data_IF_889249308746
#
_entry.id   IF_889249308746
#
_cell.length_a   1.000
_cell.length_b   1.000
_cell.length_c   1.000
_cell.angle_alpha   90.00
_cell.angle_beta   90.00
_cell.angle_gamma   90.00
#
_symmetry.space_group_name_H-M   'P 1'
#
loop_
_entity.id
_entity.type
_entity.pdbx_description
1 polymer ?
#
# COMPACT_ATOMS: atom_id res chain seq x y z
N UNK A 1 2.18 -32.78 -43.42
CA UNK A 1 2.98 -31.53 -43.58
C UNK A 1 1.43 -30.69 -42.27
N UNK A 2 2.24 -30.12 -41.01
CA UNK A 2 1.43 -29.72 -40.36
C UNK A 2 2.07 -28.78 -39.75
N UNK A 3 1.41 -27.16 -40.39
CA UNK A 3 1.39 -25.93 -39.80
C UNK A 3 1.06 -25.74 -38.31
N UNK A 4 2.22 -26.11 -37.37
CA UNK A 4 2.42 -25.57 -36.30
C UNK A 4 2.41 -24.21 -36.11
N UNK A 5 1.82 -23.14 -36.21
CA UNK A 5 1.91 -21.88 -36.21
C UNK A 5 2.24 -21.53 -34.68
N UNK A 6 3.20 -20.56 -35.00
CA UNK A 6 3.69 -19.87 -33.33
C UNK A 6 2.96 -19.56 -33.12
N UNK A 7 1.92 -19.49 -31.75
CA UNK A 7 0.85 -18.81 -30.79
C UNK A 7 2.01 -17.58 -30.47
N UNK A 8 1.32 -16.09 -31.43
CA UNK A 8 1.92 -15.07 -30.95
C UNK A 8 1.20 -15.12 -29.27
N UNK A 9 2.46 -15.13 -28.31
CA UNK A 9 2.30 -14.25 -27.48
C UNK A 9 1.61 -13.10 -26.86
N UNK A 10 0.63 -12.51 -27.66
CA UNK A 10 0.03 -11.23 -28.16
C UNK A 10 -1.05 -11.21 -27.13
N UNK A 11 -0.88 -11.29 -25.64
CA UNK A 11 -2.10 -10.82 -24.58
C UNK A 11 -1.98 -9.57 -24.86
N UNK A 12 -3.59 -8.93 -24.87
CA UNK A 12 -4.09 -7.74 -24.22
C UNK A 12 -2.88 -7.17 -23.15
N UNK A 13 -2.60 -5.93 -24.06
CA UNK A 13 -2.21 -4.88 -22.54
C UNK A 13 -2.66 -5.06 -21.50
N UNK A 14 -1.95 -4.69 -20.51
CA UNK A 14 -3.00 -4.79 -19.32
C UNK A 14 -3.45 -3.49 -18.64
N UNK A 15 -4.38 -3.10 -18.18
CA UNK A 15 -4.71 -2.52 -17.26
C UNK A 15 -4.84 -2.55 -16.16
N UNK A 16 -3.60 -1.42 -15.12
CA UNK A 16 -2.82 -1.12 -13.77
C UNK A 16 -3.55 -0.28 -13.72
N UNK A 17 -4.24 -0.61 -12.77
CA UNK A 17 -5.46 -0.04 -11.88
C UNK A 17 -5.89 -0.38 -10.48
N UNK A 18 -6.13 0.18 -9.35
CA UNK A 18 -7.12 -0.62 -8.60
C UNK A 18 -8.39 -0.80 -7.97
N UNK A 19 -8.95 -1.24 -8.13
CA UNK A 19 -10.50 -2.10 -8.17
C UNK A 19 -10.88 -1.65 -6.98
N UNK A 20 -10.44 -1.85 -5.84
CA UNK A 20 -10.73 -1.97 -4.08
C UNK A 20 -11.48 -0.17 -3.98
N UNK A 21 -12.26 -0.38 -3.04
CA UNK A 21 -13.32 0.90 -2.85
C UNK A 21 -12.27 1.07 -1.39
N UNK A 22 -11.90 0.34 -0.51
CA UNK A 22 -11.34 0.26 0.79
C UNK A 22 -9.99 0.17 1.19
N UNK A 23 -9.41 0.84 0.96
CA UNK A 23 -7.70 0.26 0.81
C UNK A 23 -6.63 1.15 1.39
N UNK A 24 -6.02 1.30 2.06
CA UNK A 24 -4.55 2.14 2.62
C UNK A 24 -3.78 2.19 1.81
N UNK A 25 -3.01 0.69 1.67
CA UNK A 25 -2.15 0.11 0.06
C UNK A 25 -2.35 -0.24 -0.34
N UNK A 26 -2.45 -1.10 -1.50
CA UNK A 26 -3.30 -2.05 -2.46
C UNK A 26 -1.58 -2.37 -3.35
N UNK A 27 -1.55 -3.57 -3.52
CA UNK A 27 -0.31 -3.85 -4.32
C UNK A 27 -1.22 -4.56 -5.64
N UNK A 28 -1.35 -4.03 -6.64
CA UNK A 28 -1.28 -4.40 -8.09
C UNK A 28 -0.43 -5.60 -8.72
N UNK A 29 -1.66 -6.63 -8.87
CA UNK A 29 -1.05 -7.86 -9.79
C UNK A 29 -1.59 -8.22 -11.00
N UNK A 30 -1.04 -8.73 -11.81
CA UNK A 30 -1.25 -8.92 -13.52
C UNK A 30 -2.21 -10.39 -13.24
N UNK A 31 -3.38 -9.91 -14.10
CA UNK A 31 -4.59 -11.08 -14.22
C UNK A 31 -3.96 -12.32 -15.02
N UNK A 32 -4.07 -13.38 -14.85
CA UNK A 32 -4.18 -15.39 -15.15
C UNK A 32 -2.80 -15.19 -14.87
N UNK A 33 -2.27 -16.13 -16.48
CA UNK A 33 -1.32 -16.56 -16.27
C UNK A 33 0.45 -15.93 -15.80
N UNK A 34 0.25 -14.60 -15.89
CA UNK A 34 1.01 -12.96 -15.66
C UNK A 34 1.68 -13.42 -13.79
N UNK A 35 0.57 -14.27 -13.32
CA UNK A 35 1.15 -14.39 -11.79
C UNK A 35 1.79 -15.95 -11.59
N UNK A 36 2.38 -16.32 -12.73
CA UNK A 36 3.49 -17.08 -12.45
C UNK A 36 4.89 -16.78 -12.09
N UNK A 37 5.57 -17.26 -11.23
CA UNK A 37 6.46 -17.05 -10.39
C UNK A 37 7.64 -16.75 -11.04
N UNK A 38 8.16 -16.40 -12.82
CA UNK A 38 8.77 -16.51 -13.69
C UNK A 38 8.21 -15.36 -14.42
N UNK A 39 7.05 -14.57 -13.98
CA UNK A 39 6.33 -13.24 -14.88
C UNK A 39 5.97 -12.18 -14.01
N UNK A 40 6.16 -12.77 -12.05
CA UNK A 40 5.34 -11.96 -11.47
C UNK A 40 6.37 -10.65 -11.55
N UNK A 41 5.24 -9.65 -11.57
CA UNK A 41 5.50 -8.09 -11.38
C UNK A 41 5.94 -7.42 -12.92
N UNK A 42 6.16 -8.28 -14.19
CA UNK A 42 6.52 -8.34 -15.51
C UNK A 42 5.23 -7.35 -15.98
N UNK A 43 5.59 -6.04 -16.65
CA UNK A 43 4.75 -5.08 -16.86
C UNK A 43 4.78 -4.59 -18.45
N UNK A 44 4.22 -4.63 -19.44
CA UNK A 44 4.32 -4.72 -20.69
C UNK A 44 4.26 -3.37 -21.48
N UNK A 45 5.33 -2.84 -21.60
CA UNK A 45 5.38 -1.36 -22.66
C UNK A 45 4.05 -1.36 -23.44
N UNK A 46 3.48 0.08 -23.09
CA UNK A 46 2.24 0.00 -23.71
C UNK A 46 0.99 0.06 -23.05
N UNK A 47 1.35 -0.34 -21.64
CA UNK A 47 -0.02 -0.95 -20.86
C UNK A 47 -0.53 0.72 -20.38
N UNK A 48 -1.79 0.56 -20.07
CA UNK A 48 -2.28 1.46 -19.54
C UNK A 48 -2.28 1.70 -17.99
N UNK A 49 -2.12 2.71 -17.27
CA UNK A 49 -2.08 2.90 -15.89
C UNK A 49 -3.20 4.09 -15.83
N UNK A 50 -3.88 3.89 -14.75
CA UNK A 50 -5.24 4.54 -13.92
C UNK A 50 -5.14 4.66 -12.83
N UNK A 51 -4.94 6.13 -12.22
CA UNK A 51 -5.05 6.50 -10.85
C UNK A 51 -6.58 7.42 -10.69
N UNK A 52 -6.83 6.98 -9.57
CA UNK A 52 -7.98 7.89 -9.17
C UNK A 52 -7.29 9.02 -8.93
N UNK A 53 -8.44 10.05 -8.90
CA UNK A 53 -8.52 11.56 -7.85
C UNK A 53 -8.29 11.01 -6.62
N UNK A 54 -7.59 11.41 -5.62
CA UNK A 54 -6.98 11.35 -4.23
C UNK A 54 -6.46 10.13 -4.20
N UNK A 55 -5.36 9.46 -5.11
CA UNK A 55 -4.90 8.18 -5.07
C UNK A 55 -3.58 8.09 -5.57
N UNK A 56 -2.29 6.92 -5.17
CA UNK A 56 -1.27 7.88 -6.07
C UNK A 56 -0.70 6.28 -6.18
N UNK A 57 -0.14 5.95 -7.39
CA UNK A 57 0.47 4.84 -7.89
C UNK A 57 2.38 4.85 -7.97
N UNK A 58 2.69 3.73 -7.18
CA UNK A 58 3.99 3.46 -6.65
C UNK A 58 4.85 2.53 -7.65
N UNK A 59 5.28 2.72 -8.65
CA UNK A 59 6.55 1.90 -9.20
C UNK A 59 7.56 1.68 -8.60
N UNK A 60 7.41 0.65 -8.10
CA UNK A 60 8.98 -0.14 -7.18
C UNK A 60 9.48 -0.97 -7.90
N UNK A 61 11.23 -0.35 -8.38
CA UNK A 61 11.96 -0.90 -9.35
C UNK A 61 12.91 -1.75 -8.44
N UNK A 62 13.48 -3.04 -8.25
CA UNK A 62 14.59 -3.83 -7.79
C UNK A 62 15.99 -3.67 -7.93
N UNK A 63 16.87 -2.97 -7.52
CA UNK A 63 18.14 -2.96 -7.94
C UNK A 63 19.03 -4.24 -7.07
N UNK A 64 20.12 -3.91 -7.24
CA UNK A 64 21.03 -4.72 -6.60
C UNK A 64 21.93 -4.08 -5.36
N UNK A 65 21.81 -3.21 -5.15
CA UNK A 65 22.00 -2.22 -4.01
C UNK A 65 20.85 -1.66 -3.43
N UNK A 66 19.19 -1.72 -3.98
CA UNK A 66 18.32 -1.12 -3.44
C UNK A 66 17.31 -1.54 -4.39
N UNK A 67 16.33 -0.02 -3.85
CA UNK A 67 14.97 0.23 -4.62
C UNK A 67 14.73 1.55 -5.69
N UNK A 68 14.38 1.67 -6.55
CA UNK A 68 14.57 2.70 -7.18
C UNK A 68 12.84 2.91 -6.97
N UNK A 69 12.33 4.16 -7.20
CA UNK A 69 10.86 4.62 -7.26
C UNK A 69 10.25 5.55 -8.12
N UNK A 70 9.52 5.26 -8.78
CA UNK A 70 8.63 6.40 -10.04
C UNK A 70 7.62 6.89 -8.91
N UNK A 71 6.53 7.92 -8.72
CA UNK A 71 5.38 8.30 -8.35
C UNK A 71 4.65 9.36 -8.94
N UNK A 72 3.20 8.49 -9.06
CA UNK A 72 2.51 9.12 -10.64
C UNK A 72 0.78 9.53 -9.53
N UNK A 73 1.01 10.84 -9.36
CA UNK A 73 -0.52 11.15 -8.52
C UNK A 73 -1.55 11.01 -9.98
N UNK A 74 -2.60 10.66 -9.02
CA UNK A 74 -4.23 10.92 -9.64
C UNK A 74 -4.58 12.41 -9.90
N UNK A 75 -5.54 12.77 -10.80
CA UNK A 75 -6.05 12.20 -11.47
C UNK A 75 -5.49 11.45 -13.11
N UNK A 76 -5.04 10.22 -13.35
CA UNK A 76 -4.09 10.26 -14.42
C UNK A 76 -4.55 8.33 -15.21
N UNK A 77 -5.22 8.89 -16.66
CA UNK A 77 -5.35 7.97 -17.67
C UNK A 77 -4.58 8.10 -18.42
N UNK A 78 -3.71 7.07 -18.75
CA UNK A 78 -2.28 6.81 -20.06
C UNK A 78 -1.99 6.03 -19.88
N UNK A 79 -1.49 5.91 -21.14
CA UNK A 79 -0.49 4.60 -21.38
C UNK A 79 0.83 4.75 -21.15
N UNK A 80 1.39 3.75 -20.36
CA UNK A 80 2.71 3.86 -19.77
C UNK A 80 3.78 4.21 -21.11
N UNK A 81 4.41 5.57 -21.14
CA UNK A 81 5.41 5.55 -22.11
C UNK A 81 6.82 6.04 -20.87
N UNK A 82 7.99 6.12 -21.41
CA UNK A 82 9.10 6.52 -20.49
C UNK A 82 8.93 7.68 -20.06
N UNK A 83 8.74 8.52 -20.69
CA UNK A 83 8.30 10.30 -21.15
C UNK A 83 7.83 10.17 -19.43
N UNK A 84 7.10 9.60 -18.70
CA UNK A 84 6.34 9.89 -17.57
C UNK A 84 6.93 9.07 -16.47
N UNK A 85 7.88 8.12 -16.53
CA UNK A 85 8.60 7.65 -16.00
C UNK A 85 9.92 7.82 -15.29
N UNK A 86 10.48 8.93 -15.04
CA UNK A 86 12.33 9.27 -15.36
C UNK A 86 12.88 7.85 -14.62
N UNK A 87 13.04 7.26 -13.78
CA UNK A 87 13.11 6.57 -13.11
C UNK A 87 13.46 4.87 -14.28
N UNK A 88 12.20 4.98 -14.78
CA UNK A 88 11.94 3.88 -16.12
C UNK A 88 12.78 4.43 -16.66
N UNK A 89 12.64 5.01 -17.30
CA UNK A 89 13.19 5.86 -18.04
C UNK A 89 15.11 5.16 -18.39
N UNK A 90 15.29 6.00 -16.90
CA UNK A 90 17.11 5.53 -16.73
C UNK A 90 17.13 4.16 -17.01
N UNK A 91 16.48 3.12 -16.72
CA UNK A 91 16.92 1.90 -16.17
C UNK A 91 16.75 0.87 -17.92
N UNK A 92 15.41 1.21 -18.35
CA UNK A 92 15.20 1.16 -20.24
C UNK A 92 16.01 1.57 -20.64
N UNK A 93 16.54 2.49 -20.87
CA UNK A 93 17.60 3.51 -21.53
C UNK A 93 18.87 2.40 -22.11
N UNK A 94 18.90 1.92 -20.81
CA UNK A 94 20.59 1.21 -20.66
C UNK A 94 21.11 -0.39 -21.11
N UNK A 95 19.26 -0.73 -21.42
CA UNK A 95 19.73 -2.30 -21.87
C UNK A 95 18.28 -2.92 -22.75
N UNK A 96 17.27 -2.18 -22.91
CA UNK A 96 16.60 -2.43 -24.06
C UNK A 96 15.74 -1.66 -25.10
N UNK A 97 16.29 -1.79 -26.34
CA UNK A 97 15.40 -1.04 -27.28
C UNK A 97 14.16 -1.08 -27.51
N UNK A 98 13.65 -0.68 -26.67
CA UNK A 98 11.88 -0.18 -26.85
C UNK A 98 10.50 -0.62 -26.61
N UNK A 99 11.18 -2.63 -26.40
CA UNK A 99 10.02 -3.71 -26.42
C UNK A 99 9.81 -4.59 -25.54
N UNK A 100 10.62 -4.28 -24.79
CA UNK A 100 10.82 -5.79 -23.39
C UNK A 100 9.91 -4.87 -22.65
N UNK A 101 8.91 -6.38 -21.40
CA UNK A 101 8.36 -5.89 -20.50
C UNK A 101 9.58 -5.47 -19.03
N UNK A 102 9.14 -5.06 -18.23
CA UNK A 102 10.17 -4.32 -17.16
C UNK A 102 9.34 -4.92 -16.13
N UNK A 103 10.08 -5.18 -15.18
CA UNK A 103 9.70 -5.79 -14.17
C UNK A 103 9.74 -4.58 -12.85
N UNK A 104 8.56 -4.35 -12.33
CA UNK A 104 8.50 -3.19 -11.04
C UNK A 104 6.79 -3.91 -10.61
N UNK A 105 7.09 -3.66 -8.84
CA UNK A 105 6.10 -3.74 -7.99
C UNK A 105 5.48 -2.48 -8.31
N UNK A 106 4.06 -2.72 -8.55
CA UNK A 106 2.72 -1.06 -8.53
C UNK A 106 2.04 -1.42 -7.25
N UNK A 107 2.31 -0.46 -6.60
CA UNK A 107 1.55 -0.09 -5.35
C UNK A 107 -0.01 1.26 -5.41
N UNK A 108 -0.68 0.94 -4.93
CA UNK A 108 -1.83 1.83 -5.25
C UNK A 108 -1.61 2.82 -3.54
N UNK A 109 -1.92 4.05 -3.17
CA UNK A 109 -1.59 4.50 -1.63
C UNK A 109 -3.01 5.40 -1.70
N UNK A 110 -3.98 4.91 -1.18
CA UNK A 110 -5.08 6.08 -0.81
C UNK A 110 -4.44 7.17 -0.33
N UNK A 111 -4.89 8.53 -0.69
CA UNK A 111 -4.63 9.72 -0.29
C UNK A 111 -5.58 10.40 0.52
N UNK A 112 -6.76 9.96 -0.52
CA UNK A 112 -8.06 10.68 0.60
C UNK A 112 -8.66 10.71 1.35
N UNK A 113 -8.09 10.12 2.30
CA UNK A 113 -8.59 9.96 3.66
C UNK A 113 -9.33 8.93 3.78
N UNK A 114 -10.42 9.12 5.23
CA UNK A 114 -11.35 7.84 5.42
C UNK A 114 -11.00 6.45 6.04
N UNK A 115 -9.92 6.32 5.61
CA UNK A 115 -9.44 4.89 6.10
C UNK A 115 -9.89 4.76 7.48
N UNK A 116 -10.73 3.62 7.93
CA UNK A 116 -11.34 3.75 9.15
C UNK A 116 -10.62 2.14 9.93
N UNK A 117 -9.99 2.32 11.00
CA UNK A 117 -9.73 1.41 11.66
C UNK A 117 -10.69 1.09 13.02
N UNK A 118 -10.97 -0.01 13.11
CA UNK A 118 -11.82 -0.43 14.41
C UNK A 118 -11.30 -0.94 15.36
N UNK A 119 -11.13 -0.14 16.44
CA UNK A 119 -10.55 -1.17 17.80
C UNK A 119 -11.05 -1.39 19.35
N UNK A 120 -10.49 -2.26 19.56
CA UNK A 120 -11.40 -2.25 20.87
C UNK A 120 -9.63 -3.22 21.88
N UNK A 121 -10.06 -1.91 23.13
CA UNK A 121 -9.23 -2.15 24.37
C UNK A 121 -9.83 -3.37 25.23
N UNK A 122 -9.34 -4.50 25.70
CA UNK A 122 -10.17 -5.20 26.30
C UNK A 122 -10.30 -4.43 27.38
N UNK A 123 -10.64 -5.26 28.61
CA UNK A 123 -10.79 -4.80 30.02
C UNK A 123 -9.39 -4.82 30.91
N UNK A 124 -9.40 -3.66 31.39
CA UNK A 124 -8.07 -3.31 31.95
C UNK A 124 -8.59 -2.48 33.59
N UNK A 125 -7.92 -2.70 34.69
CA UNK A 125 -7.97 -1.86 35.63
C UNK A 125 -7.55 -0.95 35.88
N UNK A 126 -8.42 0.24 36.21
CA UNK A 126 -8.27 1.36 36.15
C UNK A 126 -7.86 1.90 37.90
N UNK A 127 -6.99 2.38 38.76
CA UNK A 127 -7.02 2.35 40.20
C UNK A 127 -7.76 3.73 40.46
N UNK A 128 -8.30 3.84 41.65
CA UNK A 128 -9.18 5.19 42.19
C UNK A 128 -8.09 5.41 43.45
N UNK A 129 -7.38 6.46 43.70
CA UNK A 129 -6.71 6.63 44.04
C UNK A 129 -7.47 7.17 45.58
N UNK A 130 -8.68 7.53 45.52
CA UNK A 130 -9.85 7.49 47.09
C UNK A 130 -9.88 6.36 47.66
N UNK A 131 -9.77 5.31 47.35
CA UNK A 131 -9.82 4.40 47.47
C UNK A 131 -8.81 3.41 47.75
N UNK A 132 -8.34 2.63 48.84
CA UNK A 132 -7.34 1.70 48.81
C UNK A 132 -7.70 0.54 48.33
N UNK A 133 -7.42 -0.25 47.80
CA UNK A 133 -7.26 -1.82 46.83
C UNK A 133 -8.16 -1.41 46.16
N UNK A 134 -9.11 -0.28 45.43
CA UNK A 134 -10.20 -0.67 44.39
C UNK A 134 -9.46 -0.09 43.01
N UNK A 135 -10.24 -1.07 42.43
CA UNK A 135 -9.86 -1.08 40.89
C UNK A 135 -11.28 -1.17 39.92
N UNK A 136 -11.37 0.12 38.87
CA UNK A 136 -12.66 -0.19 38.25
C UNK A 136 -11.85 -0.60 37.05
N UNK A 137 -13.42 -1.77 36.21
CA UNK A 137 -12.68 -2.76 35.18
C UNK A 137 -13.01 -1.70 34.37
N UNK A 138 -12.27 -1.26 33.48
CA UNK A 138 -12.10 -0.25 32.37
C UNK A 138 -12.39 -1.05 30.60
N UNK A 139 -12.69 -0.64 30.10
CA UNK A 139 -12.96 -1.02 28.33
C UNK A 139 -12.96 -0.15 27.54
N UNK A 140 -12.57 0.24 26.48
CA UNK A 140 -12.45 1.30 25.28
C UNK A 140 -13.03 0.22 23.84
N UNK A 141 -13.52 1.55 23.24
CA UNK A 141 -13.98 0.47 21.75
C UNK A 141 -14.33 2.00 20.72
N UNK A 142 -13.36 1.95 19.77
CA UNK A 142 -14.31 3.10 18.95
C UNK A 142 -13.61 2.81 17.35
N UNK A 143 -13.42 3.88 16.30
CA UNK A 143 -13.10 3.61 14.92
C UNK A 143 -11.97 5.00 14.69
N UNK A 144 -10.83 4.83 14.61
CA UNK A 144 -10.17 5.44 14.46
C UNK A 144 -10.24 5.83 12.51
N UNK A 145 -9.93 7.16 12.39
CA UNK A 145 -9.84 7.18 11.11
C UNK A 145 -8.58 8.25 10.46
N UNK A 146 -7.61 7.52 9.54
CA UNK A 146 -6.59 8.03 9.50
C UNK A 146 -6.49 8.61 7.71
N UNK A 147 -5.41 9.50 7.81
CA UNK A 147 -5.12 9.93 6.50
C UNK A 147 -3.44 10.09 6.41
N UNK A 148 -3.25 9.80 4.69
CA UNK A 148 -1.75 10.07 4.88
C UNK A 148 -1.69 11.69 4.36
N UNK A 149 -0.73 12.06 4.91
CA UNK A 149 -1.04 13.49 4.50
C UNK A 149 0.57 13.58 4.09
N UNK A 150 1.88 12.70 4.49
CA UNK A 150 3.11 12.91 3.80
C UNK A 150 3.31 11.26 3.37
N UNK A 151 2.94 11.11 1.92
CA UNK A 151 3.30 10.05 1.24
C UNK A 151 4.89 9.48 1.28
N UNK A 152 5.72 10.58 1.36
CA UNK A 152 7.30 10.01 1.31
C UNK A 152 7.83 9.68 2.54
N UNK A 153 7.28 10.20 3.83
CA UNK A 153 7.58 9.83 4.92
C UNK A 153 6.92 8.32 5.24
N UNK A 154 5.68 8.25 4.43
CA UNK A 154 4.67 7.00 4.68
C UNK A 154 5.61 5.86 4.09
N UNK A 155 6.06 5.82 3.05
CA UNK A 155 6.42 4.58 1.94
C UNK A 155 8.06 4.98 2.76
N UNK A 156 8.72 5.79 3.34
CA UNK A 156 10.21 5.91 3.89
C UNK A 156 10.15 4.56 4.92
N UNK A 157 9.12 5.05 5.74
CA UNK A 157 9.23 3.90 7.51
C UNK A 157 8.08 2.93 7.04
N UNK A 158 7.54 2.74 6.30
CA UNK A 158 6.82 1.40 5.63
C UNK A 158 7.67 0.29 4.75
N UNK A 159 8.24 0.60 4.01
CA UNK A 159 8.63 -0.07 3.44
C UNK A 159 7.80 -0.81 2.30
N UNK A 160 7.11 -0.20 1.32
CA UNK A 160 6.39 -0.88 0.15
C UNK A 160 6.56 -2.67 -0.08
N UNK A 161 7.39 -2.80 -0.36
CA UNK A 161 8.45 -4.04 -0.53
C UNK A 161 8.02 -4.82 0.89
N UNK A 162 6.89 -5.94 0.43
CA UNK A 162 6.08 -6.63 1.47
C UNK A 162 5.43 -6.12 2.86
N UNK A 163 5.20 -5.00 2.23
CA UNK A 163 3.79 -4.24 3.13
C UNK A 163 2.50 -4.89 3.33
N UNK A 164 2.64 -5.51 4.44
CA UNK A 164 1.23 -6.32 4.56
C UNK A 164 0.43 -5.53 5.78
N UNK A 165 -1.06 -5.27 5.54
CA UNK A 165 -2.00 -3.89 5.76
C UNK A 165 -2.39 -4.65 7.22
N UNK A 166 -2.21 -5.91 7.40
CA UNK A 166 -2.94 -6.54 8.47
C UNK A 166 -1.80 -6.21 9.82
N UNK A 167 -0.45 -6.38 9.15
CA UNK A 167 0.54 -6.14 10.51
C UNK A 167 0.62 -4.65 10.85
N UNK A 168 0.04 -3.77 9.40
CA UNK A 168 0.09 -2.22 9.73
C UNK A 168 -1.21 -1.79 11.10
N UNK A 169 -2.00 -2.66 10.45
CA UNK A 169 -3.46 -2.58 11.09
C UNK A 169 -3.00 -2.82 12.97
N UNK A 170 -2.27 -3.86 13.02
CA UNK A 170 -2.29 -4.31 14.37
C UNK A 170 -1.05 -3.36 15.30
N UNK A 171 -0.07 -3.10 14.44
CA UNK A 171 0.42 -1.78 15.27
C UNK A 171 -0.23 -0.70 15.60
N UNK A 172 -1.14 -0.42 14.87
CA UNK A 172 -1.80 0.70 15.05
C UNK A 172 -3.29 0.68 16.33
N UNK A 173 -3.88 -0.89 16.00
CA UNK A 173 -4.43 -0.99 17.69
C UNK A 173 -3.47 -1.07 19.03
N UNK A 174 -2.14 -1.61 18.57
CA UNK A 174 -1.36 -2.19 19.84
C UNK A 174 -0.88 -0.60 20.57
N UNK A 175 -0.39 0.19 19.71
CA UNK A 175 -0.26 1.52 19.52
C UNK A 175 -1.37 2.36 20.61
N UNK A 176 -2.71 2.15 19.95
CA UNK A 176 -3.54 2.95 20.30
C UNK A 176 -4.51 2.55 21.10
N UNK A 177 -4.22 1.22 21.99
CA UNK A 177 -4.53 0.61 23.04
C UNK A 177 -3.55 1.06 24.11
N UNK A 178 -2.31 1.00 23.80
CA UNK A 178 -1.50 1.58 25.09
C UNK A 178 -1.55 2.99 25.22
N UNK A 179 -1.96 3.73 23.83
CA UNK A 179 -2.35 5.11 24.62
C UNK A 179 -3.62 5.57 25.56
N UNK A 180 -4.79 4.54 24.95
CA UNK A 180 -5.93 5.33 25.67
C UNK A 180 -5.43 4.55 27.49
N UNK A 181 -5.20 3.19 27.78
CA UNK A 181 -5.04 2.86 28.42
C UNK A 181 -3.94 3.86 29.67
N UNK A 182 -2.99 4.19 29.17
CA UNK A 182 -2.34 5.47 30.00
C UNK A 182 -3.16 6.37 29.75
N UNK A 183 -3.70 7.19 28.83
CA UNK A 183 -4.51 8.34 29.23
C UNK A 183 -5.93 7.73 30.26
N UNK A 184 -6.58 7.15 30.23
CA UNK A 184 -7.53 6.57 31.16
C UNK A 184 -7.18 6.59 32.87
N UNK A 185 -5.90 5.90 32.79
CA UNK A 185 -4.70 5.53 33.87
C UNK A 185 -5.07 6.85 34.88
N UNK A 186 -4.77 8.38 34.14
CA UNK A 186 -4.00 9.33 34.37
C UNK A 186 -5.44 10.10 34.49
N UNK A 187 -6.70 10.38 34.49
CA UNK A 187 -7.76 10.67 34.85
C UNK A 187 -7.72 11.12 36.38
N UNK A 188 -8.00 12.33 36.70
CA UNK A 188 -8.10 12.15 37.69
C UNK A 188 -9.42 12.14 38.04
N UNK A 189 -9.63 11.69 39.75
CA UNK A 189 -11.10 10.90 40.06
C UNK A 189 -12.24 12.01 40.64
N UNK A 190 -11.48 13.65 40.27
CA UNK A 190 -11.94 14.34 41.05
C UNK A 190 -12.94 15.55 39.70
N UNK A 191 -12.99 14.95 38.39
CA UNK A 191 -13.94 15.08 37.50
C UNK A 191 -14.78 14.84 36.99
#
# INVERSE_FOLDING_TARGET
>A
MGLFGKKSEGGLMDVIRCDEQEYLVWKWRPSGEANSTKKENAIRYGSSLRVKDGEMAVFVYKQKDGTMQDYIMGPYDQTIQTANFPILTSLVGLAFGGNSPFQAEVYFINLSGNIQIRFGVPYFDVYDPRFSDFYVPMSARGTLTLNITDYQTFIKNNRLINFEIEDFHKTIKDALAKYIKGVVSNIPADK
#
